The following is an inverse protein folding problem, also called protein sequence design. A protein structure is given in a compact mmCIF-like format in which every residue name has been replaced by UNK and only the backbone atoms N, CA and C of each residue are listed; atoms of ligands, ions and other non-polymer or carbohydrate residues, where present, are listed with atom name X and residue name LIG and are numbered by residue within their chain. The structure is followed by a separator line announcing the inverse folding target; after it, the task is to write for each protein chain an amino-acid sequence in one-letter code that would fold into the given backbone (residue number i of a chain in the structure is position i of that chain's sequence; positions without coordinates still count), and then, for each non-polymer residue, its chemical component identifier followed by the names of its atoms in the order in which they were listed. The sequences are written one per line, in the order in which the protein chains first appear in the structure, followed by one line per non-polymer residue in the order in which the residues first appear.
data_IF_137108817924
#
_entry.id   IF_137108817924
#
_cell.length_a   1.000
_cell.length_b   1.000
_cell.length_c   1.000
_cell.angle_alpha   90.00
_cell.angle_beta   90.00
_cell.angle_gamma   90.00
#
_symmetry.space_group_name_H-M   'P 1'
#
loop_
_entity.id
_entity.type
_entity.pdbx_description
1 polymer ?
#
# COMPACT_ATOMS: atom_id res chain seq x y z
N UNK A 1 11.27 12.92 -2.29
CA UNK A 1 11.15 11.73 -1.97
C UNK A 1 10.15 11.17 -1.95
N UNK A 2 9.09 10.19 -2.63
CA UNK A 2 8.23 9.46 -2.93
C UNK A 2 7.86 8.15 -1.82
N UNK A 3 7.11 8.63 -0.35
CA UNK A 3 7.35 7.15 0.39
C UNK A 3 5.82 6.61 0.40
N UNK A 4 5.74 5.45 0.14
CA UNK A 4 4.07 4.99 0.23
C UNK A 4 4.17 3.95 1.44
N UNK A 5 3.28 4.56 2.24
CA UNK A 5 2.80 3.09 3.13
C UNK A 5 1.71 2.56 2.73
N UNK A 6 1.71 1.25 2.86
CA UNK A 6 0.22 0.53 2.42
C UNK A 6 0.10 -0.77 3.70
N UNK A 7 -0.71 -0.49 4.18
CA UNK A 7 -1.60 -1.30 5.33
C UNK A 7 -2.61 -1.95 5.41
N UNK A 8 -2.91 -3.35 4.93
CA UNK A 8 -3.78 -3.88 4.50
C UNK A 8 -4.42 -4.72 6.49
N UNK A 9 -5.02 -4.31 7.45
CA UNK A 9 -5.24 -4.74 8.51
C UNK A 9 -4.55 -4.51 9.61
N UNK A 10 -3.84 -5.98 9.44
CA UNK A 10 -2.41 -6.44 10.34
C UNK A 10 -0.99 -5.78 10.42
N UNK A 11 -0.82 -5.11 9.00
CA UNK A 11 0.76 -5.33 8.56
C UNK A 11 0.84 -3.84 7.39
N UNK A 12 2.50 -3.19 8.07
CA UNK A 12 2.66 -2.36 7.31
C UNK A 12 3.39 -2.51 6.23
N UNK A 13 3.48 -1.93 4.70
CA UNK A 13 4.30 -2.21 3.76
C UNK A 13 4.88 -0.85 3.74
N UNK A 14 6.46 -0.74 3.65
CA UNK A 14 7.10 0.87 3.35
C UNK A 14 7.60 0.33 1.95
N UNK A 15 7.55 1.07 1.07
CA UNK A 15 8.03 1.04 -0.37
C UNK A 15 7.96 2.64 -0.41
N UNK A 16 9.93 2.79 -0.99
CA UNK A 16 10.50 4.12 -1.13
C UNK A 16 10.45 4.16 -2.87
N UNK A 17 10.06 5.36 -3.74
CA UNK A 17 10.16 5.63 -5.02
C UNK A 17 11.83 6.57 -5.19
N UNK A 18 11.78 7.56 -4.01
CA UNK A 18 12.71 8.34 -4.06
C UNK A 18 12.71 9.71 -4.96
N UNK A 19 13.40 10.28 -6.12
CA UNK A 19 13.38 11.31 -6.40
C UNK A 19 12.81 10.88 -7.53
N UNK A 20 11.39 12.17 -8.13
CA UNK A 20 10.70 12.32 -9.36
C UNK A 20 11.29 13.84 -9.76
N UNK A 21 11.17 13.73 -11.30
CA UNK A 21 11.61 14.81 -11.97
C UNK A 21 9.82 15.44 -12.23
N UNK A 22 10.27 16.86 -12.07
CA UNK A 22 9.01 18.01 -12.31
C UNK A 22 8.77 17.46 -13.95
N UNK A 23 7.24 17.55 -13.84
CA UNK A 23 6.16 17.50 -15.03
C UNK A 23 6.38 15.92 -16.09
N UNK A 24 7.33 14.92 -14.80
CA UNK A 24 7.30 13.79 -15.66
C UNK A 24 6.08 12.79 -15.20
N UNK A 25 5.83 11.69 -15.91
CA UNK A 25 5.69 10.26 -15.80
C UNK A 25 6.27 9.16 -15.63
N UNK A 26 5.93 8.79 -14.22
CA UNK A 26 7.16 7.65 -14.48
C UNK A 26 6.71 5.55 -13.80
N UNK A 27 6.52 5.08 -14.01
CA UNK A 27 6.25 3.82 -14.13
C UNK A 27 7.03 3.41 -12.71
N UNK A 28 6.45 2.95 -11.56
CA UNK A 28 7.01 1.83 -10.35
C UNK A 28 6.43 0.74 -10.42
N UNK A 29 7.48 -0.54 -9.92
CA UNK A 29 6.82 -1.57 -9.52
C UNK A 29 7.75 -1.73 -8.11
N UNK A 30 6.89 -2.63 -7.29
CA UNK A 30 7.13 -3.04 -5.90
C UNK A 30 7.05 -4.36 -5.91
N UNK A 31 7.44 -5.03 -4.83
CA UNK A 31 7.20 -6.83 -4.74
C UNK A 31 6.64 -6.66 -3.26
N UNK A 32 5.56 -7.03 -3.32
CA UNK A 32 4.94 -6.87 -2.49
C UNK A 32 4.82 -8.72 -1.78
N UNK A 33 5.69 -9.13 -0.47
CA UNK A 33 5.97 -10.41 -0.26
C UNK A 33 4.47 -10.70 0.59
N UNK A 34 3.47 -11.34 0.81
CA UNK A 34 2.71 -12.26 1.67
C UNK A 34 3.25 -12.40 2.77
N UNK A 35 2.48 -12.42 4.58
CA UNK A 35 2.51 -12.54 5.26
C UNK A 35 2.75 -14.22 5.53
N UNK A 36 3.62 -15.25 6.45
CA UNK A 36 3.24 -16.87 6.38
C UNK A 36 2.08 -16.99 5.79
N UNK A 37 1.40 -17.92 5.52
CA UNK A 37 0.12 -18.55 5.13
C UNK A 37 -0.65 -18.75 6.45
N UNK A 38 0.31 -18.87 7.41
CA UNK A 38 0.03 -19.25 8.93
C UNK A 38 -0.69 -18.35 9.78
N UNK A 39 -0.61 -17.10 9.03
CA UNK A 39 -1.33 -15.65 9.22
C UNK A 39 -2.27 -15.30 8.26
N UNK A 40 -2.30 -15.89 7.41
CA UNK A 40 -3.37 -15.33 6.23
C UNK A 40 -4.72 -15.70 6.42
N UNK A 41 -5.48 -15.27 6.82
CA UNK A 41 -7.15 -15.27 7.26
C UNK A 41 -8.08 -15.84 5.72
N UNK A 42 -8.70 -16.72 5.96
CA UNK A 42 -9.33 -17.36 4.71
C UNK A 42 -10.37 -16.34 3.57
N UNK A 43 -9.99 -16.50 2.08
CA UNK A 43 -10.92 -15.34 1.42
C UNK A 43 -12.13 -14.75 2.02
N UNK A 44 -12.92 -15.68 2.64
CA UNK A 44 -14.49 -15.06 2.65
C UNK A 44 -14.82 -14.67 4.07
N UNK A 45 -13.65 -14.42 4.83
CA UNK A 45 -13.00 -13.98 6.33
C UNK A 45 -12.76 -12.32 5.65
N UNK A 46 -12.19 -12.34 4.58
CA UNK A 46 -10.90 -10.75 4.16
C UNK A 46 -12.26 -10.48 3.63
N UNK A 47 -13.36 -11.03 2.38
CA UNK A 47 -13.61 -10.46 1.43
C UNK A 47 -14.89 -9.47 2.28
N UNK A 48 -14.99 -7.69 1.52
CA UNK A 48 -15.33 -6.70 2.28
C UNK A 48 -14.82 -6.30 3.69
N UNK A 49 -14.35 -7.16 3.89
CA UNK A 49 -13.70 -6.90 5.77
C UNK A 49 -12.08 -5.87 5.78
N UNK A 50 -11.65 -6.08 4.32
CA UNK A 50 -10.09 -5.56 4.52
C UNK A 50 -9.85 -4.31 3.88
N UNK A 51 -9.93 -2.93 4.38
CA UNK A 51 -9.20 -1.97 4.02
C UNK A 51 -7.83 -2.00 3.59
N UNK A 52 -7.24 -1.24 2.33
CA UNK A 52 -6.29 -0.90 2.35
C UNK A 52 -5.87 0.72 2.39
N UNK A 53 -5.24 1.13 3.09
CA UNK A 53 -4.34 2.63 3.75
C UNK A 53 -3.25 2.79 2.96
N UNK A 54 -3.46 3.92 2.00
CA UNK A 54 -1.79 4.17 1.13
C UNK A 54 -1.61 5.96 1.35
N UNK A 55 -0.51 5.98 2.31
CA UNK A 55 -0.56 7.17 2.75
C UNK A 55 0.81 7.43 1.28
N UNK A 56 0.94 8.87 0.89
CA UNK A 56 2.32 9.37 -0.29
C UNK A 56 2.52 10.16 0.41
N UNK A 57 3.72 10.06 0.78
CA UNK A 57 4.78 11.39 1.39
C UNK A 57 5.73 11.73 0.27
N UNK A 58 5.89 12.99 0.26
CA UNK A 58 7.37 14.03 -0.03
C UNK A 58 8.57 13.94 1.74
N UNK A 59 8.97 13.65 1.81
CA UNK A 59 10.19 13.41 2.64
C UNK A 59 8.78 13.16 4.03
N UNK A 60 8.92 13.84 4.90
CA UNK A 60 7.65 14.17 6.07
C UNK A 60 6.46 14.92 5.98
N UNK A 61 6.18 15.20 4.08
CA UNK A 61 4.93 16.28 3.66
C UNK A 61 4.02 14.99 3.63
N UNK A 62 2.73 14.80 4.47
CA UNK A 62 1.85 13.93 4.02
C UNK A 62 0.70 14.98 2.66
N UNK A 63 1.43 14.39 1.70
CA UNK A 63 0.26 14.58 0.29
C UNK A 63 -0.84 14.48 0.26
N UNK A 64 -1.12 12.79 0.05
CA UNK A 64 -2.42 12.51 0.53
C UNK A 64 -2.53 10.94 1.13
N UNK A 65 -3.72 10.88 1.30
CA UNK A 65 -4.41 9.16 1.92
C UNK A 65 -5.61 8.46 0.95
N UNK A 66 -5.26 7.68 0.41
CA UNK A 66 -6.23 6.67 -0.15
C UNK A 66 -6.58 5.58 0.82
N UNK A 67 -7.85 5.22 0.60
CA UNK A 67 -8.61 3.74 0.80
C UNK A 67 -9.08 3.23 0.14
N UNK A 68 -8.76 1.53 -0.26
CA UNK A 68 -9.50 0.78 -0.81
C UNK A 68 -10.29 -0.50 -0.12
N UNK A 69 -11.11 -0.35 -0.05
CA UNK A 69 -11.54 -1.69 0.08
C UNK A 69 -11.84 -2.78 -0.97
N UNK A 70 -11.18 -3.83 -0.35
CA UNK A 70 -11.08 -5.00 -1.06
C UNK A 70 -12.21 -5.88 -1.06
N UNK A 71 -12.93 -6.43 -1.86
CA UNK A 71 -13.34 -7.62 -2.27
C UNK A 71 -12.90 -8.90 -2.90
N UNK A 72 -12.69 -9.92 -2.73
CA UNK A 72 -12.41 -11.44 -3.38
C UNK A 72 -13.74 -12.20 -4.07
N UNK A 73 -14.06 -12.40 -5.13
CA UNK A 73 -14.84 -12.43 -5.62
C UNK A 73 -14.65 -13.67 -7.21
#
# INVERSE_FOLDING_TARGET
MIQIVFSPGEGEWFFEFGFVIPNSTNTWQSLIEAAPESQMMPANVLTGNVIIETKFYDDDLLVSTSKVRLFYV
#
